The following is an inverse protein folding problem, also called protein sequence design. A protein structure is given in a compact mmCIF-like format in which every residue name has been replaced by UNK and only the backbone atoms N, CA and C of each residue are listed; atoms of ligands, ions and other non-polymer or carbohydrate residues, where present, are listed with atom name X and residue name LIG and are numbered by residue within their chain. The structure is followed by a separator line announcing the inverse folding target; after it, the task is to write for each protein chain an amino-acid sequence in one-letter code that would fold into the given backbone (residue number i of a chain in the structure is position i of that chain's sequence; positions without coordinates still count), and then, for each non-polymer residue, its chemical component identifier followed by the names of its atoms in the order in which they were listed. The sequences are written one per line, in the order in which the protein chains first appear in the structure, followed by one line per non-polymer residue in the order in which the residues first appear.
data_IF_921614306521
#
_entry.id   IF_921614306521
#
_cell.length_a   1.000
_cell.length_b   1.000
_cell.length_c   1.000
_cell.angle_alpha   90.00
_cell.angle_beta   90.00
_cell.angle_gamma   90.00
#
_symmetry.space_group_name_H-M   'P 1'
#
loop_
_entity.id
_entity.type
_entity.pdbx_description
1 polymer ?
#
# COMPACT_ATOMS: atom_id res chain seq x y z
N UNK A 1 0.02 13.99 -12.13
CA UNK A 1 -0.56 12.87 -11.16
C UNK A 1 -0.66 13.25 -9.35
N UNK A 2 -0.88 12.39 -8.54
CA UNK A 2 -1.53 12.49 -7.33
C UNK A 2 -0.22 12.05 -6.29
N UNK A 3 1.31 11.52 -6.42
CA UNK A 3 2.09 11.32 -6.05
C UNK A 3 3.33 12.21 -6.18
N UNK A 4 3.13 12.72 -7.53
CA UNK A 4 4.16 14.36 -8.10
C UNK A 4 3.67 15.51 -7.41
N UNK A 5 3.10 15.70 -6.47
CA UNK A 5 2.72 17.06 -5.17
C UNK A 5 3.27 16.42 -4.08
N UNK A 6 3.90 15.53 -3.88
CA UNK A 6 4.80 15.65 -2.74
C UNK A 6 6.24 15.82 -3.32
N UNK A 7 6.96 16.37 -2.43
CA UNK A 7 8.38 16.74 -2.12
C UNK A 7 8.86 15.55 -1.71
N UNK A 8 10.56 15.72 -2.10
CA UNK A 8 11.30 14.72 -1.26
C UNK A 8 11.36 14.62 0.68
N UNK A 9 10.80 13.63 1.28
CA UNK A 9 10.68 13.61 2.70
C UNK A 9 9.47 14.19 2.87
N UNK A 10 8.39 14.83 2.22
CA UNK A 10 7.20 15.29 3.01
C UNK A 10 6.31 14.64 3.65
N UNK A 11 6.74 12.92 3.48
CA UNK A 11 5.42 12.50 4.25
C UNK A 11 6.81 12.02 5.38
N UNK A 12 7.21 12.48 6.27
CA UNK A 12 8.75 11.77 6.86
C UNK A 12 7.36 11.83 8.10
N UNK A 13 7.41 10.83 8.95
CA UNK A 13 6.66 10.87 10.19
C UNK A 13 5.26 9.85 9.90
N UNK A 14 4.97 9.47 8.68
CA UNK A 14 3.19 9.12 8.44
C UNK A 14 3.46 8.11 8.15
N UNK A 15 2.94 7.44 8.80
CA UNK A 15 2.57 5.90 9.13
C UNK A 15 1.93 5.74 8.02
N UNK A 16 2.26 4.69 6.51
CA UNK A 16 1.59 4.73 5.18
C UNK A 16 1.54 3.37 5.19
N UNK A 17 0.45 2.90 4.51
CA UNK A 17 0.26 1.46 3.97
C UNK A 17 0.04 1.88 2.19
N UNK A 18 0.52 1.06 1.60
CA UNK A 18 0.68 1.02 0.60
C UNK A 18 -0.10 -0.15 -0.35
N UNK A 19 -1.62 -0.14 -0.89
CA UNK A 19 -2.54 -1.24 -1.07
C UNK A 19 -2.80 -0.62 -2.40
N UNK A 20 -2.91 -1.69 -3.39
CA UNK A 20 -3.54 -1.75 -4.86
C UNK A 20 -4.74 -2.63 -4.97
N UNK A 21 -5.55 -1.74 -6.15
CA UNK A 21 -6.33 -3.13 -6.22
C UNK A 21 -6.46 -3.17 -8.23
N UNK A 22 -7.07 -4.25 -8.65
CA UNK A 22 -6.60 -4.77 -10.07
C UNK A 22 -7.82 -5.81 -10.34
N UNK A 23 -7.28 -5.96 -11.79
CA UNK A 23 -8.40 -6.63 -12.34
C UNK A 23 -7.51 -8.14 -12.56
N UNK A 24 -6.55 -8.48 -11.92
CA UNK A 24 -6.02 -9.76 -11.96
C UNK A 24 -4.22 -10.00 -11.30
N UNK A 25 -4.79 -10.90 -10.37
CA UNK A 25 -3.16 -11.32 -9.50
C UNK A 25 -1.83 -11.32 -10.60
N UNK A 26 -2.22 -10.89 -11.66
CA UNK A 26 -0.96 -10.87 -12.62
C UNK A 26 0.00 -10.36 -12.06
N UNK A 27 -0.93 -8.89 -11.31
CA UNK A 27 0.29 -7.78 -11.05
C UNK A 27 0.18 -7.42 -9.20
N UNK A 28 -0.01 -8.80 -9.08
CA UNK A 28 -0.23 -8.81 -7.30
C UNK A 28 0.78 -7.77 -6.53
N UNK A 29 2.07 -8.03 -7.58
CA UNK A 29 3.49 -7.75 -6.48
C UNK A 29 3.65 -6.22 -7.07
N UNK A 30 2.87 -5.54 -7.95
CA UNK A 30 2.91 -3.75 -8.03
C UNK A 30 3.07 -2.83 -6.77
N UNK A 31 2.15 -3.22 -5.66
CA UNK A 31 2.61 -2.56 -4.72
C UNK A 31 3.17 -2.43 -4.07
N UNK A 32 4.19 -3.51 -4.00
CA UNK A 32 5.71 -3.81 -3.20
C UNK A 32 6.44 -3.07 -3.95
N UNK A 33 6.37 -3.81 -5.43
CA UNK A 33 7.82 -3.09 -6.28
C UNK A 33 7.79 -1.81 -6.73
N UNK A 34 6.60 -1.73 -7.24
CA UNK A 34 6.47 -0.03 -7.35
C UNK A 34 5.92 1.07 -6.72
N UNK A 35 4.73 0.96 -5.86
CA UNK A 35 4.35 1.45 -5.05
C UNK A 35 5.14 2.00 -3.91
N UNK A 36 5.36 1.14 -2.99
CA UNK A 36 6.30 1.14 -1.91
C UNK A 36 7.87 1.85 -1.84
N UNK A 37 8.46 1.42 -2.68
CA UNK A 37 9.65 2.57 -3.39
C UNK A 37 9.39 4.03 -3.56
N UNK A 38 8.49 4.18 -3.88
CA UNK A 38 7.69 5.61 -4.46
C UNK A 38 7.39 6.53 -3.39
N UNK A 39 6.92 5.69 -1.93
CA UNK A 39 6.19 6.37 -1.05
C UNK A 39 7.80 6.44 -0.26
N UNK A 40 8.33 5.50 0.11
CA UNK A 40 9.51 5.59 0.85
C UNK A 40 10.32 6.45 0.45
N UNK A 41 10.72 6.97 -0.75
CA UNK A 41 11.66 7.95 -1.75
C UNK A 41 10.72 9.32 -0.99
N UNK A 42 9.56 9.46 -1.04
CA UNK A 42 8.47 10.89 -0.69
C UNK A 42 8.79 10.71 1.22
N UNK A 43 9.31 9.89 1.84
CA UNK A 43 9.63 9.96 3.37
C UNK A 43 8.41 8.75 4.11
N UNK A 44 7.70 8.46 3.53
CA UNK A 44 6.88 7.62 4.11
C UNK A 44 7.09 6.66 4.56
N UNK A 45 6.77 6.18 6.39
CA UNK A 45 6.99 5.01 6.58
C UNK A 45 5.77 3.95 6.17
N UNK A 46 6.79 2.43 6.04
CA UNK A 46 5.56 1.80 5.75
C UNK A 46 5.67 0.39 6.47
N UNK A 47 5.04 0.13 7.72
CA UNK A 47 5.89 -1.02 8.21
C UNK A 47 4.50 -2.07 8.02
N UNK A 48 4.16 -2.13 7.52
CA UNK A 48 3.42 -3.22 7.25
C UNK A 48 3.79 -3.90 5.53
N UNK A 49 3.25 -5.35 5.32
CA UNK A 49 3.35 -5.61 4.29
C UNK A 49 2.24 -5.26 2.90
N UNK A 50 2.96 -5.02 1.91
CA UNK A 50 2.01 -3.94 0.66
C UNK A 50 1.13 -5.43 0.71
N UNK A 51 -0.10 -4.75 0.19
CA UNK A 51 -1.56 -5.18 -0.43
C UNK A 51 -2.35 -5.23 -1.34
N UNK A 52 -2.48 -6.14 -1.95
CA UNK A 52 -2.93 -6.32 -2.98
C UNK A 52 -4.16 -7.13 -3.36
N UNK A 53 -5.11 -6.71 -4.24
CA UNK A 53 -6.63 -6.95 -3.83
C UNK A 53 -7.17 -6.83 -5.26
N UNK A 54 -8.25 -7.86 -5.45
CA UNK A 54 -8.83 -8.04 -6.51
C UNK A 54 -10.05 -6.65 -6.95
N UNK A 55 -10.42 -5.72 -7.49
CA UNK A 55 -11.17 -4.31 -7.33
C UNK A 55 -12.64 -5.02 -7.46
N UNK A 56 -12.66 -6.17 -7.85
CA UNK A 56 -14.20 -7.17 -8.27
C UNK A 56 -14.80 -7.75 -6.94
N UNK A 57 -13.98 -7.48 -5.74
CA UNK A 57 -13.92 -8.64 -4.69
C UNK A 57 -13.53 -7.93 -3.69
N UNK A 58 -12.73 -7.31 -3.69
CA UNK A 58 -12.05 -6.49 -2.29
C UNK A 58 -12.86 -6.14 -0.85
N UNK A 59 -14.21 -6.30 -0.78
CA UNK A 59 -14.91 -5.86 0.25
C UNK A 59 -15.19 -7.15 0.87
N UNK A 60 -15.01 -8.41 0.22
CA UNK A 60 -15.10 -9.80 1.12
C UNK A 60 -13.72 -10.58 1.04
N UNK A 61 -12.44 -9.75 0.46
CA UNK A 61 -11.11 -10.39 0.53
C UNK A 61 -11.06 -11.01 1.85
N UNK A 62 -10.75 -12.32 1.69
CA UNK A 62 -9.97 -12.90 2.99
C UNK A 62 -8.73 -12.74 3.03
N UNK A 63 -7.74 -12.13 1.78
CA UNK A 63 -6.55 -11.28 2.24
C UNK A 63 -6.44 -10.09 2.75
N UNK A 64 -7.98 -9.57 2.60
CA UNK A 64 -7.80 -7.76 3.67
C UNK A 64 -7.99 -8.75 4.76
N UNK A 65 -8.77 -9.39 5.09
CA UNK A 65 -9.18 -10.03 6.98
C UNK A 65 -7.76 -10.10 7.38
N UNK A 66 -6.98 -10.89 6.83
CA UNK A 66 -5.95 -11.68 7.49
C UNK A 66 -5.04 -10.00 7.64
N UNK A 67 -4.74 -9.12 6.49
CA UNK A 67 -3.75 -8.06 6.33
C UNK A 67 -4.58 -6.93 7.41
N UNK A 68 -5.35 -6.94 7.48
CA UNK A 68 -5.99 -5.92 8.92
C UNK A 68 -5.49 -5.82 10.07
N UNK A 69 -5.23 -7.13 10.56
CA UNK A 69 -4.70 -7.16 12.45
C UNK A 69 -3.25 -6.49 12.23
N UNK A 70 -2.24 -6.74 10.81
CA UNK A 70 -1.53 -6.67 10.80
C UNK A 70 -1.18 -5.06 10.93
N UNK A 71 -1.58 -4.08 10.30
CA UNK A 71 -1.92 -3.03 9.84
C UNK A 71 -2.46 -2.49 11.05
N UNK A 72 -3.26 -2.68 11.66
CA UNK A 72 -3.82 -2.18 13.19
C UNK A 72 -2.65 -2.01 14.63
N UNK A 73 -1.79 -2.55 14.17
CA UNK A 73 -0.70 -2.51 14.98
C UNK A 73 -0.27 -1.24 15.23
N UNK A 74 -0.26 -0.74 14.03
CA UNK A 74 0.57 0.92 14.11
C UNK A 74 -0.14 1.96 13.93
N UNK A 75 -1.80 2.09 14.14
CA UNK A 75 -2.85 2.68 14.11
C UNK A 75 -3.11 2.81 15.68
#
# INVERSE_FOLDING_TARGET
LFLDQFGAGELGQITTFPLMLGGSYMHALAPELTLRPVLVEIGASCPAPSLYLLDSEYESSEDLEKWLPIARRFV
#
